data_IF_175559057378
#
_entry.id   IF_175559057378
#
_cell.length_a   1.000
_cell.length_b   1.000
_cell.length_c   1.000
_cell.angle_alpha   90.00
_cell.angle_beta   90.00
_cell.angle_gamma   90.00
#
_symmetry.space_group_name_H-M   'P 1'
#
loop_
_entity.id
_entity.type
_entity.pdbx_description
1 polymer ?
#
# COMPACT_ATOMS: atom_id res chain seq x y z
N UNK A 1 -0.42 -35.64 12.22
CA UNK A 1 -1.12 -35.99 12.91
C UNK A 1 -1.99 -34.14 13.39
N UNK A 2 -3.26 -34.10 12.93
CA UNK A 2 -3.89 -32.66 12.79
C UNK A 2 -3.88 -32.02 14.63
N UNK A 3 -3.43 -31.28 15.12
CA UNK A 3 -3.44 -30.89 16.32
C UNK A 3 -4.77 -29.67 16.77
N UNK A 4 -5.51 -30.44 17.47
CA UNK A 4 -6.83 -29.52 17.87
C UNK A 4 -6.66 -28.39 18.94
N UNK A 5 -7.13 -27.32 18.97
CA UNK A 5 -6.76 -26.04 20.14
C UNK A 5 -8.14 -25.78 20.22
N UNK A 6 -8.06 -25.53 21.70
CA UNK A 6 -9.68 -25.28 22.19
C UNK A 6 -9.75 -23.69 22.65
N UNK A 7 -10.99 -22.79 21.97
CA UNK A 7 -10.99 -21.54 21.89
C UNK A 7 -11.61 -21.26 23.00
N UNK A 8 -12.49 -22.10 23.69
CA UNK A 8 -13.42 -21.43 24.81
C UNK A 8 -12.61 -21.71 26.08
N UNK A 9 -12.05 -20.48 26.53
CA UNK A 9 -11.35 -20.19 28.04
C UNK A 9 -12.41 -19.65 29.25
N UNK A 10 -13.18 -19.18 28.50
CA UNK A 10 -14.09 -18.52 30.29
C UNK A 10 -14.69 -19.45 30.52
N UNK A 11 -15.33 -19.14 31.71
CA UNK A 11 -16.31 -19.93 32.38
C UNK A 11 -18.00 -19.55 31.68
N UNK A 12 -18.42 -21.25 31.61
CA UNK A 12 -19.56 -21.12 31.04
C UNK A 12 -20.67 -21.65 32.19
N UNK A 13 -20.21 -22.55 33.03
CA UNK A 13 -21.18 -22.46 33.90
C UNK A 13 -20.42 -22.62 35.75
N UNK A 14 -20.93 -21.91 36.31
CA UNK A 14 -20.95 -22.02 37.91
C UNK A 14 -18.88 -21.91 37.91
N UNK A 15 -18.35 -20.90 37.17
CA UNK A 15 -16.93 -20.98 36.80
C UNK A 15 -16.10 -22.09 36.54
N UNK A 16 -16.37 -23.03 35.74
CA UNK A 16 -16.23 -24.20 35.22
C UNK A 16 -16.57 -23.68 33.74
N UNK A 17 -15.52 -24.37 32.55
CA UNK A 17 -15.65 -24.15 31.20
C UNK A 17 -15.99 -25.82 30.97
N UNK A 18 -17.48 -25.51 30.56
CA UNK A 18 -18.10 -26.82 30.06
C UNK A 18 -18.12 -26.94 28.46
N UNK A 19 -18.82 -25.91 27.56
CA UNK A 19 -18.15 -25.96 26.83
C UNK A 19 -17.30 -25.39 26.06
N UNK A 20 -17.45 -26.48 24.65
CA UNK A 20 -15.33 -26.50 23.74
C UNK A 20 -15.77 -26.10 22.52
N UNK A 21 -15.06 -25.33 22.27
CA UNK A 21 -14.96 -25.54 20.84
C UNK A 21 -13.42 -25.16 20.01
N UNK A 22 -13.40 -26.48 19.50
CA UNK A 22 -11.97 -27.13 18.79
C UNK A 22 -11.25 -26.57 17.20
N UNK A 23 -10.69 -25.63 16.94
CA UNK A 23 -9.76 -25.46 15.76
C UNK A 23 -8.27 -25.59 15.78
N UNK A 24 -8.31 -26.07 14.69
CA UNK A 24 -6.75 -26.40 14.19
C UNK A 24 -5.81 -24.88 14.00
N UNK A 25 -6.59 -23.77 13.94
CA UNK A 25 -5.98 -22.21 14.13
C UNK A 25 -5.69 -22.12 15.44
N UNK A 26 -4.83 -21.54 16.28
CA UNK A 26 -3.98 -21.05 17.47
C UNK A 26 -4.72 -19.68 17.35
N UNK A 27 -5.64 -19.50 18.71
CA UNK A 27 -6.15 -18.34 18.68
C UNK A 27 -6.83 -17.46 17.48
N UNK A 28 -7.67 -18.36 16.69
CA UNK A 28 -8.60 -18.10 15.32
C UNK A 28 -9.45 -16.96 16.31
N UNK A 29 -10.20 -17.42 17.58
CA UNK A 29 -10.52 -16.92 18.11
C UNK A 29 -10.90 -16.57 19.60
N UNK A 30 -11.22 -15.17 20.06
CA UNK A 30 -11.27 -14.79 21.90
C UNK A 30 -13.09 -15.00 22.12
N UNK A 31 -12.70 -16.44 23.16
CA UNK A 31 -14.43 -16.17 24.05
C UNK A 31 -14.28 -15.47 24.03
N UNK A 32 -15.75 -14.41 24.41
CA UNK A 32 -16.91 -14.00 25.25
C UNK A 32 -18.06 -13.98 25.93
N UNK A 33 -17.71 -14.27 27.06
CA UNK A 33 -18.95 -15.01 27.75
C UNK A 33 -19.96 -13.87 27.77
N UNK A 34 -21.49 -14.17 27.67
CA UNK A 34 -22.52 -13.25 27.73
C UNK A 34 -23.33 -13.74 28.47
N UNK A 35 -24.46 -13.07 28.91
CA UNK A 35 -25.42 -13.79 29.62
C UNK A 35 -26.48 -14.71 29.38
N UNK A 36 -26.70 -15.19 30.18
CA UNK A 36 -27.28 -16.60 30.06
C UNK A 36 -28.85 -16.45 29.07
N UNK A 37 -29.07 -17.36 28.41
CA UNK A 37 -30.45 -17.07 27.94
C UNK A 37 -31.76 -17.73 28.43
N UNK A 38 -32.35 -17.23 28.79
CA UNK A 38 -33.66 -17.52 29.14
C UNK A 38 -33.27 -18.04 30.76
N UNK A 39 -33.79 -18.95 30.82
CA UNK A 39 -33.47 -20.03 32.20
C UNK A 39 -32.32 -21.11 32.26
N UNK A 40 -31.63 -20.84 31.20
CA UNK A 40 -30.51 -21.73 31.04
C UNK A 40 -29.52 -21.54 31.96
N UNK A 41 -29.02 -22.65 32.21
CA UNK A 41 -28.00 -22.68 33.58
C UNK A 41 -26.21 -22.63 32.92
N UNK A 42 -26.24 -22.03 31.62
CA UNK A 42 -25.08 -21.70 31.43
C UNK A 42 -25.19 -20.39 30.79
N UNK A 43 -23.65 -20.09 30.33
CA UNK A 43 -23.94 -18.68 30.31
C UNK A 43 -23.49 -19.06 28.44
N UNK A 44 -23.76 -18.07 27.71
CA UNK A 44 -23.60 -17.96 26.65
C UNK A 44 -22.10 -17.52 25.96
N UNK A 45 -21.80 -18.40 24.96
CA UNK A 45 -19.97 -18.13 24.22
C UNK A 45 -20.28 -17.19 23.28
N UNK A 46 -19.94 -16.02 23.07
CA UNK A 46 -19.49 -15.08 22.01
C UNK A 46 -17.94 -15.54 21.29
N UNK A 47 -18.02 -16.27 20.37
CA UNK A 47 -16.64 -16.39 19.64
C UNK A 47 -16.29 -15.55 18.53
N UNK A 48 -15.97 -14.27 19.36
CA UNK A 48 -15.19 -13.28 18.12
C UNK A 48 -14.27 -13.56 17.52
N UNK A 49 -14.15 -13.59 16.41
CA UNK A 49 -12.92 -14.28 15.28
C UNK A 49 -11.90 -13.23 15.64
N UNK A 50 -10.57 -13.59 15.72
CA UNK A 50 -9.76 -12.76 15.76
C UNK A 50 -8.79 -12.22 14.73
N UNK A 51 -9.45 -12.90 13.46
CA UNK A 51 -9.31 -12.82 12.05
C UNK A 51 -9.33 -11.19 11.68
N UNK A 52 -8.07 -10.51 11.27
CA UNK A 52 -8.39 -9.02 11.08
C UNK A 52 -8.23 -9.24 9.54
N UNK A 53 -9.18 -9.20 8.42
CA UNK A 53 -8.71 -8.92 6.86
C UNK A 53 -7.34 -8.36 6.60
N UNK A 54 -6.82 -8.72 5.88
CA UNK A 54 -5.56 -8.18 5.15
C UNK A 54 -5.45 -6.41 4.96
N UNK A 55 -6.48 -6.39 4.11
CA UNK A 55 -6.81 -5.08 3.86
C UNK A 55 -6.91 -3.90 4.94
N UNK A 56 -7.26 -4.44 6.16
CA UNK A 56 -7.40 -3.52 7.40
C UNK A 56 -5.80 -3.74 8.26
N UNK A 57 -5.50 -4.45 8.01
CA UNK A 57 -3.62 -4.72 8.43
C UNK A 57 -2.68 -4.16 7.73
N UNK A 58 -2.91 -3.80 6.76
CA UNK A 58 -1.47 -3.29 6.26
C UNK A 58 -1.84 -1.68 6.01
N UNK A 59 -1.00 -0.70 6.51
CA UNK A 59 -1.36 0.20 6.35
C UNK A 59 -1.23 1.20 5.14
N UNK A 60 -1.65 2.20 4.45
CA UNK A 60 -0.98 2.51 3.09
C UNK A 60 0.33 3.12 2.87
N UNK A 61 0.89 3.03 2.16
CA UNK A 61 2.43 3.28 1.76
C UNK A 61 2.58 4.53 1.32
N UNK A 62 2.68 5.54 1.52
CA UNK A 62 2.70 7.06 0.97
C UNK A 62 4.18 7.10 0.54
N UNK A 63 4.27 7.53 -0.61
CA UNK A 63 5.80 7.48 -1.61
C UNK A 63 5.62 9.10 -2.13
N UNK A 64 6.53 9.83 -1.87
CA UNK A 64 6.99 11.03 -2.91
C UNK A 64 7.90 10.82 -4.18
N UNK A 65 7.26 11.12 -5.38
CA UNK A 65 7.80 11.18 -6.77
C UNK A 65 7.94 12.22 -7.32
N UNK A 66 8.75 12.52 -8.12
CA UNK A 66 9.14 13.29 -8.87
C UNK A 66 7.92 12.92 -10.17
N UNK A 67 7.47 13.94 -10.83
CA UNK A 67 6.50 13.75 -11.89
C UNK A 67 6.57 14.51 -13.06
N UNK A 68 7.39 13.89 -14.15
CA UNK A 68 7.86 14.24 -15.12
C UNK A 68 6.46 14.30 -16.44
N UNK A 69 6.67 15.50 -16.57
CA UNK A 69 5.48 15.86 -17.84
C UNK A 69 6.08 16.69 -18.16
N UNK A 70 5.56 16.73 -20.01
CA UNK A 70 6.34 17.51 -20.97
C UNK A 70 6.96 18.90 -20.91
N UNK A 71 5.74 19.40 -19.83
CA UNK A 71 6.34 21.20 -19.45
C UNK A 71 7.47 20.88 -18.74
N UNK A 72 7.25 20.33 -17.64
CA UNK A 72 8.50 20.40 -16.83
C UNK A 72 10.08 19.49 -17.42
N UNK A 73 9.76 18.74 -18.80
CA UNK A 73 10.97 18.77 -19.31
C UNK A 73 11.38 19.18 -20.35
N UNK A 74 10.61 20.10 -20.88
CA UNK A 74 10.95 21.28 -21.54
C UNK A 74 11.30 22.66 -20.82
N UNK A 75 10.75 22.93 -19.79
CA UNK A 75 11.46 23.96 -18.90
C UNK A 75 13.22 23.31 -18.38
N UNK A 76 12.97 22.29 -17.45
CA UNK A 76 14.55 21.18 -17.60
C UNK A 76 15.43 21.87 -18.96
N UNK A 77 15.25 21.51 -19.74
CA UNK A 77 15.61 21.29 -21.40
C UNK A 77 16.00 23.04 -21.49
N UNK A 78 15.23 24.19 -21.39
CA UNK A 78 15.67 25.30 -21.54
C UNK A 78 16.40 25.89 -20.27
N UNK A 79 16.47 25.36 -19.14
CA UNK A 79 17.51 25.60 -18.04
C UNK A 79 18.87 25.48 -18.86
N UNK A 80 19.57 23.99 -19.18
CA UNK A 80 20.60 23.26 -19.58
C UNK A 80 20.74 24.50 -20.88
N UNK A 81 20.23 24.70 -21.78
CA UNK A 81 20.32 25.29 -22.77
C UNK A 81 20.50 26.86 -22.51
N UNK A 82 20.31 27.23 -21.43
CA UNK A 82 20.82 28.50 -20.75
C UNK A 82 21.87 29.11 -20.46
N UNK A 83 22.38 27.36 -19.59
CA UNK A 83 23.22 27.07 -18.79
C UNK A 83 24.60 27.65 -19.73
N UNK A 84 25.55 27.99 -19.03
CA UNK A 84 27.43 28.72 -19.69
C UNK A 84 27.85 27.40 -18.73
N UNK A 85 28.20 26.54 -19.57
CA UNK A 85 28.78 24.99 -19.11
C UNK A 85 30.30 25.36 -19.24
N UNK A 86 30.50 26.32 -19.72
CA UNK A 86 32.10 26.59 -19.68
C UNK A 86 32.19 27.28 -18.26
N UNK A 87 31.99 27.63 -17.54
CA UNK A 87 32.09 28.50 -16.18
C UNK A 87 32.37 27.07 -14.83
N UNK A 88 31.99 25.83 -15.17
CA UNK A 88 32.07 24.61 -14.86
C UNK A 88 33.71 24.14 -15.02
N UNK A 89 33.89 24.41 -15.86
CA UNK A 89 35.61 23.61 -15.78
C UNK A 89 36.34 24.33 -15.69
N UNK A 90 36.28 26.03 -16.16
CA UNK A 90 36.88 27.23 -15.76
C UNK A 90 36.67 27.34 -13.69
N UNK A 91 36.24 26.92 -13.11
CA UNK A 91 36.17 26.46 -11.49
C UNK A 91 36.12 25.61 -11.10
N UNK A 92 36.73 24.18 -11.79
CA UNK A 92 37.05 23.01 -11.47
C UNK A 92 38.50 22.97 -11.47
N UNK A 93 38.76 22.77 -10.19
CA UNK A 93 40.47 22.13 -10.17
C UNK A 93 40.74 20.88 -10.27
N UNK A 94 39.83 19.61 -10.48
CA UNK A 94 40.25 18.18 -10.88
C UNK A 94 38.77 17.91 -11.77
N UNK A 95 39.05 16.52 -12.55
CA UNK A 95 37.83 15.95 -12.66
C UNK A 95 36.74 15.78 -12.02
N UNK A 96 36.90 15.32 -10.91
CA UNK A 96 36.32 14.96 -10.24
C UNK A 96 34.93 16.20 -9.29
N UNK A 97 35.90 17.27 -9.20
CA UNK A 97 34.92 18.46 -8.50
C UNK A 97 34.30 19.07 -9.54
N UNK A 98 35.17 18.96 -11.01
CA UNK A 98 33.82 19.49 -12.35
C UNK A 98 32.72 18.45 -12.20
N UNK A 99 32.95 17.10 -12.15
CA UNK A 99 32.02 16.09 -12.28
C UNK A 99 30.49 16.05 -11.21
N UNK A 100 30.94 16.63 -9.91
CA UNK A 100 30.48 16.87 -8.61
C UNK A 100 29.15 18.48 -9.03
N UNK A 101 30.28 19.56 -8.93
CA UNK A 101 29.62 20.24 -9.23
C UNK A 101 28.36 20.65 -10.50
N UNK A 102 29.24 19.60 -11.30
CA UNK A 102 28.04 19.38 -12.57
C UNK A 102 26.64 18.72 -12.24
N UNK A 103 26.98 17.54 -11.46
CA UNK A 103 26.00 16.83 -10.96
C UNK A 103 24.72 17.50 -9.98
N UNK A 104 25.03 18.28 -9.05
CA UNK A 104 24.81 19.08 -8.31
C UNK A 104 24.15 20.11 -9.13
N UNK A 105 24.27 20.82 -9.60
CA UNK A 105 23.62 21.83 -10.58
C UNK A 105 22.08 21.03 -11.48
N UNK A 106 22.59 19.93 -11.85
CA UNK A 106 21.28 19.05 -12.39
C UNK A 106 20.47 18.77 -11.26
N UNK A 107 21.20 17.83 -10.10
CA UNK A 107 20.11 17.76 -9.84
C UNK A 107 19.30 19.11 -9.05
N UNK A 108 20.06 20.20 -9.08
CA UNK A 108 19.19 21.60 -8.63
C UNK A 108 17.89 22.21 -9.78
N UNK A 109 18.53 22.07 -10.90
CA UNK A 109 17.31 21.93 -11.95
C UNK A 109 16.61 21.10 -12.08
N UNK A 110 16.76 19.96 -11.44
CA UNK A 110 15.50 18.87 -11.39
C UNK A 110 14.56 19.43 -10.28
N UNK A 111 15.23 19.66 -9.13
CA UNK A 111 14.69 20.36 -8.11
C UNK A 111 13.73 21.54 -8.12
N UNK A 112 13.96 22.25 -9.00
CA UNK A 112 13.24 23.90 -8.98
C UNK A 112 12.07 23.62 -9.83
N UNK A 113 12.56 22.92 -11.24
CA UNK A 113 11.90 22.19 -12.56
C UNK A 113 10.81 21.66 -12.33
N UNK A 114 11.11 20.23 -11.37
CA UNK A 114 10.12 19.02 -11.69
C UNK A 114 9.54 18.85 -10.43
N UNK A 115 8.09 19.20 -10.45
CA UNK A 115 6.99 18.82 -8.94
C UNK A 115 7.18 17.84 -8.64
N UNK A 116 6.98 17.60 -7.35
CA UNK A 116 7.14 16.40 -6.54
C UNK A 116 5.34 16.29 -6.23
N UNK A 117 5.11 14.99 -6.68
CA UNK A 117 3.51 14.39 -5.84
C UNK A 117 3.76 13.40 -5.12
N UNK A 118 3.16 13.74 -3.95
CA UNK A 118 2.79 12.20 -2.74
C UNK A 118 1.84 11.58 -3.58
N UNK A 119 2.03 10.27 -3.27
CA UNK A 119 1.10 9.34 -3.88
C UNK A 119 0.55 8.54 -2.41
N UNK A 120 -0.26 7.64 -2.18
CA UNK A 120 -0.90 7.39 -1.28
C UNK A 120 -1.19 5.84 -1.89
N UNK A 121 -0.33 4.33 -1.63
CA UNK A 121 -0.49 3.39 -2.56
C UNK A 121 -1.15 1.99 -0.97
N UNK A 122 -2.37 2.11 -1.18
CA UNK A 122 -3.35 0.96 -0.40
C UNK A 122 -2.77 -0.15 -1.31
N UNK A 123 -3.01 -1.62 0.00
CA UNK A 123 -2.65 -2.88 -0.56
C UNK A 123 -3.66 -3.45 -1.08
N UNK A 124 -5.15 -2.68 -1.79
CA UNK A 124 -5.89 -3.30 -2.95
C UNK A 124 -5.76 -2.37 -4.04
N UNK A 125 -4.62 -1.55 -4.30
CA UNK A 125 -4.28 -0.73 -5.52
C UNK A 125 -4.15 -1.25 -6.33
N UNK A 126 -5.33 -2.19 -7.46
CA UNK A 126 -5.52 -3.07 -8.56
C UNK A 126 -5.56 -1.54 -9.95
N UNK A 127 -4.55 -1.10 -9.60
CA UNK A 127 -4.73 -0.09 -11.04
C UNK A 127 -3.58 -0.07 -11.52
N UNK A 128 -3.85 -0.69 -12.70
CA UNK A 128 -3.27 -0.39 -14.00
C UNK A 128 -2.89 1.37 -14.30
N UNK A 129 -1.92 1.91 -15.20
CA UNK A 129 -1.92 3.11 -15.80
C UNK A 129 -3.33 2.90 -16.62
N UNK A 130 -3.62 1.64 -17.64
CA UNK A 130 -4.87 1.90 -18.62
C UNK A 130 -5.90 1.83 -17.67
N UNK A 131 -5.92 1.24 -17.01
CA UNK A 131 -7.31 1.57 -15.70
C UNK A 131 -7.63 3.36 -15.21
N UNK A 132 -6.56 3.64 -14.94
CA UNK A 132 -6.76 4.84 -14.52
C UNK A 132 -6.96 6.04 -15.77
N UNK A 133 -6.54 5.67 -16.81
CA UNK A 133 -6.78 6.44 -18.06
C UNK A 133 -8.04 6.70 -18.94
N UNK A 134 -8.76 5.13 -18.47
CA UNK A 134 -10.41 4.88 -18.87
C UNK A 134 -10.88 5.47 -17.55
N UNK A 135 -10.18 5.43 -16.84
CA UNK A 135 -11.23 6.02 -15.39
C UNK A 135 -11.11 7.85 -15.36
N UNK A 136 -10.21 8.33 -15.77
CA UNK A 136 -10.55 9.78 -16.41
C UNK A 136 -11.26 10.10 -17.57
N UNK A 137 -11.15 9.38 -18.21
CA UNK A 137 -11.90 9.48 -19.72
C UNK A 137 -13.54 9.47 -19.33
N UNK A 138 -13.74 8.99 -17.93
CA UNK A 138 -15.17 8.50 -17.56
C UNK A 138 -15.63 7.63 -18.73
N UNK A 139 -15.28 6.67 -19.48
CA UNK A 139 -15.57 5.73 -20.64
C UNK A 139 -15.18 4.43 -19.74
N UNK A 140 -16.79 4.15 -19.75
CA UNK A 140 -17.08 3.00 -18.49
C UNK A 140 -16.71 1.93 -19.48
N UNK A 141 -16.68 1.63 -21.17
CA UNK A 141 -16.89 0.59 -21.71
C UNK A 141 -15.39 0.17 -21.80
N UNK A 142 -14.32 1.31 -21.84
CA UNK A 142 -12.97 1.12 -21.92
C UNK A 142 -12.08 1.05 -20.70
N UNK A 143 -12.78 1.17 -19.55
CA UNK A 143 -12.59 0.65 -18.22
C UNK A 143 -12.65 -0.64 -17.85
N UNK A 144 -14.09 -1.06 -18.90
CA UNK A 144 -14.56 -2.72 -18.33
C UNK A 144 -13.15 -3.76 -19.17
N UNK A 145 -13.02 -3.15 -20.38
CA UNK A 145 -12.42 -3.85 -21.12
C UNK A 145 -10.89 -4.09 -20.61
N UNK A 146 -10.04 -2.86 -20.28
CA UNK A 146 -9.24 -3.07 -19.69
C UNK A 146 -8.19 -3.75 -18.52
N UNK A 147 -9.69 -3.38 -17.49
CA UNK A 147 -9.76 -4.51 -16.43
C UNK A 147 -10.15 -6.16 -16.67
N UNK A 148 -10.58 -6.56 -17.85
CA UNK A 148 -10.67 -8.07 -18.24
C UNK A 148 -9.47 -8.63 -18.74
N UNK A 149 -9.19 -7.74 -19.51
CA UNK A 149 -7.88 -7.82 -20.27
C UNK A 149 -6.61 -8.49 -19.68
N UNK A 150 -6.68 -7.67 -18.25
CA UNK A 150 -5.40 -7.81 -16.98
C UNK A 150 -6.03 -9.12 -16.37
N UNK A 151 -7.08 -9.72 -16.02
CA UNK A 151 -7.40 -10.83 -15.90
C UNK A 151 -6.75 -12.02 -16.34
N UNK A 152 -7.35 -11.83 -17.61
CA UNK A 152 -6.66 -12.62 -18.75
C UNK A 152 -4.91 -12.88 -18.44
N UNK A 153 -4.19 -11.97 -18.72
CA UNK A 153 -2.83 -11.88 -18.78
C UNK A 153 -2.02 -12.74 -17.41
N UNK A 154 -3.10 -12.87 -15.75
CA UNK A 154 -2.37 -12.92 -14.93
C UNK A 154 -2.99 -14.79 -14.58
N UNK A 155 -3.74 -15.32 -15.94
CA UNK A 155 -4.46 -16.47 -16.03
C UNK A 155 -3.58 -17.52 -16.50
N UNK A 156 -2.11 -17.41 -17.65
CA UNK A 156 -1.65 -17.80 -18.55
C UNK A 156 -0.22 -17.85 -17.89
#
# INVERSE_FOLDING_TARGET
MLKFIQQVTCATRDGRTLDHCYTTIKGAYRSIPRARLGRSDHAMVYLESTYKQQLKCVKPTVKTVKQWSVNAMETIRGCFECTDWGVFNETATDIHEYTETVSDYITFCEGLCIPTKTITSCPNDKQTKTNQDAYKDNDKDKYKKARYAEKAVKTG
#
